data_IF_336129541450
#
_entry.id   IF_336129541450
#
_cell.length_a   1.000
_cell.length_b   1.000
_cell.length_c   1.000
_cell.angle_alpha   90.00
_cell.angle_beta   90.00
_cell.angle_gamma   90.00
#
_symmetry.space_group_name_H-M   'P 1'
#
loop_
_entity.id
_entity.type
_entity.pdbx_description
1 polymer ?
#
# COMPACT_ATOMS: atom_id res chain seq x y z
N UNK A 1 13.13 -29.85 2.90
CA UNK A 1 11.57 -30.25 2.20
C UNK A 1 10.69 -29.31 1.74
N UNK A 2 10.25 -29.37 0.10
CA UNK A 2 9.39 -28.30 0.15
C UNK A 2 8.08 -29.33 -0.35
N UNK A 3 6.97 -28.59 0.74
CA UNK A 3 5.88 -28.93 0.83
C UNK A 3 4.93 -28.61 -0.32
N UNK A 4 5.40 -27.17 -0.81
CA UNK A 4 4.48 -26.46 -2.10
C UNK A 4 5.21 -27.36 -3.29
N UNK A 5 6.53 -27.51 -3.27
CA UNK A 5 6.95 -28.13 -4.56
C UNK A 5 6.50 -29.90 -4.77
N UNK A 6 5.92 -30.44 -3.56
CA UNK A 6 5.46 -31.83 -3.44
C UNK A 6 7.06 -32.61 -3.36
N UNK A 7 7.92 -32.34 -2.75
CA UNK A 7 9.49 -32.66 -2.45
C UNK A 7 9.80 -32.98 -0.97
N UNK A 8 9.33 -34.35 -1.07
CA UNK A 8 9.51 -34.79 -0.16
C UNK A 8 10.82 -35.38 0.29
N UNK A 9 11.17 -35.56 2.06
CA UNK A 9 12.28 -36.55 1.96
C UNK A 9 13.45 -37.33 1.21
N UNK A 10 12.60 -38.20 1.34
CA UNK A 10 13.04 -38.73 0.02
C UNK A 10 13.63 -38.77 -1.20
N UNK A 11 12.99 -37.53 -2.09
CA UNK A 11 13.20 -37.01 -2.75
C UNK A 11 14.41 -36.10 -3.15
N UNK A 12 14.01 -35.22 -1.66
CA UNK A 12 15.54 -34.02 -1.55
C UNK A 12 16.67 -35.01 -0.78
N UNK A 13 16.88 -36.20 -0.92
CA UNK A 13 17.80 -37.03 -0.27
C UNK A 13 18.34 -37.58 -1.61
N UNK A 14 17.69 -38.15 -2.79
CA UNK A 14 18.04 -38.21 -4.12
C UNK A 14 18.65 -36.88 -4.94
N UNK A 15 18.14 -35.75 -4.69
CA UNK A 15 19.11 -34.68 -5.10
C UNK A 15 20.47 -33.98 -4.71
N UNK A 16 20.10 -34.16 -3.47
CA UNK A 16 21.29 -34.03 -2.61
C UNK A 16 22.88 -35.13 -3.05
N UNK A 17 21.98 -36.30 -3.33
CA UNK A 17 22.73 -37.51 -3.67
C UNK A 17 23.39 -36.93 -5.57
N UNK A 18 22.58 -36.71 -6.29
CA UNK A 18 23.20 -36.02 -7.04
C UNK A 18 24.22 -34.51 -7.49
N UNK A 19 23.65 -33.45 -6.74
CA UNK A 19 24.79 -32.66 -6.01
C UNK A 19 26.10 -32.72 -5.72
N UNK A 20 26.15 -33.98 -4.87
CA UNK A 20 27.76 -34.42 -4.08
C UNK A 20 27.79 -35.91 -4.60
N UNK A 21 27.42 -36.02 -5.93
CA UNK A 21 27.81 -37.44 -6.65
C UNK A 21 28.39 -38.23 -5.90
N UNK A 22 27.34 -38.93 -4.84
CA UNK A 22 27.08 -40.33 -4.43
C UNK A 22 26.31 -40.15 -3.16
N UNK A 23 26.14 -40.99 -2.78
CA UNK A 23 25.25 -41.40 -1.52
C UNK A 23 25.87 -41.25 0.30
N UNK A 24 27.27 -41.75 -0.20
CA UNK A 24 28.24 -41.48 0.50
C UNK A 24 28.92 -40.54 0.47
N UNK A 25 28.53 -39.43 -0.10
CA UNK A 25 29.18 -37.99 0.03
C UNK A 25 28.15 -36.79 0.43
N UNK A 26 26.90 -37.34 1.20
CA UNK A 26 25.78 -36.80 1.57
C UNK A 26 25.93 -36.48 2.84
N UNK A 27 26.77 -37.08 3.65
CA UNK A 27 27.60 -37.37 5.17
C UNK A 27 25.81 -37.20 6.27
N UNK A 28 24.83 -37.83 5.88
CA UNK A 28 23.58 -37.29 6.30
C UNK A 28 22.72 -38.81 6.09
N UNK A 29 21.93 -39.28 6.86
CA UNK A 29 21.46 -40.42 6.09
C UNK A 29 19.85 -40.10 5.93
N UNK A 30 19.02 -40.82 5.53
CA UNK A 30 17.90 -40.74 4.59
C UNK A 30 16.84 -40.61 6.01
N UNK A 31 16.98 -41.62 6.82
CA UNK A 31 16.43 -41.27 8.46
C UNK A 31 16.91 -39.86 9.17
N UNK A 32 17.83 -39.33 8.75
CA UNK A 32 18.26 -37.77 9.31
C UNK A 32 16.89 -36.66 8.22
N UNK A 33 17.38 -36.90 7.26
CA UNK A 33 16.72 -36.49 6.25
C UNK A 33 15.11 -36.67 6.27
N UNK A 34 14.45 -37.23 6.84
CA UNK A 34 13.01 -37.49 7.41
C UNK A 34 12.94 -36.91 8.43
N UNK A 35 13.61 -36.73 9.31
CA UNK A 35 13.17 -36.72 10.90
C UNK A 35 13.71 -35.24 10.91
N UNK A 36 14.47 -34.90 10.71
CA UNK A 36 15.53 -33.56 10.18
C UNK A 36 14.24 -32.44 10.42
N UNK A 37 13.24 -32.66 10.02
CA UNK A 37 12.03 -31.73 9.87
C UNK A 37 11.43 -31.29 11.13
N UNK A 38 11.31 -32.92 11.98
CA UNK A 38 10.78 -32.51 13.30
C UNK A 38 12.14 -31.91 14.28
N UNK A 39 13.29 -32.69 14.18
CA UNK A 39 14.45 -32.20 15.11
C UNK A 39 14.19 -30.52 15.03
N UNK A 40 14.51 -30.03 13.84
CA UNK A 40 14.36 -28.75 13.08
C UNK A 40 13.31 -27.41 14.08
N UNK A 41 11.60 -28.10 13.87
CA UNK A 41 10.54 -27.99 14.52
C UNK A 41 11.11 -27.95 16.40
N UNK A 42 10.94 -29.42 17.16
CA UNK A 42 11.65 -29.31 18.30
C UNK A 42 12.51 -28.18 18.73
N UNK A 43 14.09 -27.93 17.90
CA UNK A 43 14.55 -27.16 18.02
C UNK A 43 14.09 -25.39 18.08
N UNK A 44 13.69 -25.34 17.23
CA UNK A 44 13.20 -24.05 16.87
C UNK A 44 11.37 -23.73 18.35
N UNK A 45 11.11 -24.49 18.43
CA UNK A 45 9.41 -24.70 19.53
C UNK A 45 9.81 -23.97 20.76
N UNK A 46 11.16 -23.85 21.52
CA UNK A 46 11.38 -23.51 22.56
C UNK A 46 12.44 -22.22 22.98
N UNK A 47 12.47 -21.99 21.54
CA UNK A 47 13.67 -21.02 21.51
C UNK A 47 13.11 -19.80 19.96
N UNK A 48 11.85 -20.07 19.63
CA UNK A 48 11.27 -19.46 18.36
C UNK A 48 11.54 -18.01 18.41
N UNK A 49 11.07 -17.04 19.63
CA UNK A 49 11.03 -15.81 19.94
C UNK A 49 12.68 -15.53 19.75
N UNK A 50 13.65 -16.19 20.57
CA UNK A 50 14.58 -15.67 20.69
C UNK A 50 15.87 -16.04 19.68
N UNK A 51 15.38 -16.93 18.42
CA UNK A 51 15.39 -17.04 17.15
C UNK A 51 15.30 -15.57 16.32
N UNK A 52 13.93 -15.37 16.66
CA UNK A 52 13.60 -14.39 15.81
C UNK A 52 14.10 -13.49 15.90
N UNK A 53 14.50 -12.68 17.04
CA UNK A 53 15.00 -11.90 17.64
C UNK A 53 16.71 -11.36 17.47
N UNK A 54 17.43 -13.08 17.28
CA UNK A 54 18.66 -13.08 17.04
C UNK A 54 19.12 -12.54 15.45
N UNK A 55 17.41 -12.89 14.45
CA UNK A 55 17.45 -12.27 13.24
C UNK A 55 17.85 -11.51 13.35
N UNK A 56 17.31 -10.60 13.99
CA UNK A 56 17.14 -8.95 13.87
C UNK A 56 18.36 -8.15 14.04
N UNK A 57 19.12 -8.79 15.38
CA UNK A 57 20.25 -8.68 15.82
C UNK A 57 21.09 -8.77 14.48
N UNK A 58 21.17 -10.36 13.82
CA UNK A 58 22.24 -10.34 13.00
C UNK A 58 22.27 -10.03 11.45
N UNK A 59 20.91 -9.38 11.09
CA UNK A 59 19.85 -8.34 9.94
C UNK A 59 21.08 -6.72 10.21
N UNK A 60 20.52 -6.22 11.30
CA UNK A 60 21.01 -4.95 11.97
C UNK A 60 22.96 -4.97 11.68
N UNK A 61 23.45 -5.79 11.90
CA UNK A 61 24.79 -5.96 12.15
C UNK A 61 25.61 -6.45 10.69
N UNK A 62 24.87 -6.97 9.73
CA UNK A 62 25.28 -7.20 8.64
C UNK A 62 24.36 -6.86 7.41
N UNK A 63 23.44 -5.72 7.31
CA UNK A 63 22.59 -5.14 6.65
C UNK A 63 22.86 -3.62 6.87
N UNK A 64 23.55 -2.97 6.34
CA UNK A 64 23.29 -1.45 6.03
C UNK A 64 21.99 -0.69 6.67
N UNK A 65 21.51 -0.59 7.40
CA UNK A 65 20.65 0.28 7.98
C UNK A 65 19.47 -1.02 7.76
N UNK A 66 19.23 -1.57 8.99
CA UNK A 66 18.51 -2.49 9.87
C UNK A 66 17.94 -2.03 10.56
N UNK A 67 16.44 -0.99 11.08
CA UNK A 67 15.94 -0.87 12.28
C UNK A 67 14.75 -1.77 12.49
N UNK A 68 15.35 -2.24 14.11
CA UNK A 68 14.14 -2.58 14.90
C UNK A 68 14.43 -2.71 16.19
N UNK A 69 13.17 -2.86 16.33
CA UNK A 69 12.61 -2.94 18.13
C UNK A 69 12.22 -4.20 18.38
N UNK A 70 11.77 -4.37 19.99
CA UNK A 70 11.00 -5.42 20.23
C UNK A 70 10.76 -4.92 21.98
N UNK A 71 9.51 -5.82 22.60
CA UNK A 71 9.51 -5.99 23.80
C UNK A 71 9.81 -7.35 24.07
N UNK A 72 9.92 -8.17 25.58
CA UNK A 72 9.67 -8.60 26.28
C UNK A 72 8.68 -8.91 27.25
N UNK A 73 7.89 -9.73 27.93
CA UNK A 73 7.38 -9.36 28.96
C UNK A 73 7.89 -10.31 30.44
N UNK A 74 7.24 -10.50 31.68
CA UNK A 74 8.13 -10.82 32.67
C UNK A 74 8.41 -12.23 32.74
N UNK A 75 8.11 -13.14 31.88
CA UNK A 75 8.63 -14.20 31.52
C UNK A 75 9.42 -14.31 30.47
N UNK A 76 10.16 -13.56 29.88
CA UNK A 76 10.65 -13.00 28.96
C UNK A 76 10.28 -13.96 27.08
N UNK A 77 9.10 -13.89 27.44
CA UNK A 77 7.71 -13.70 26.42
C UNK A 77 8.37 -12.80 25.14
N UNK A 78 8.51 -13.17 24.18
CA UNK A 78 8.05 -12.03 23.09
C UNK A 78 7.27 -10.77 23.06
N UNK A 79 6.80 -9.97 23.27
CA UNK A 79 5.04 -9.56 23.20
C UNK A 79 4.90 -8.41 21.85
N UNK A 80 5.74 -7.44 21.68
CA UNK A 80 5.74 -6.18 20.36
C UNK A 80 7.40 -6.56 19.53
N UNK A 81 7.32 -7.07 18.56
CA UNK A 81 8.56 -6.58 17.54
C UNK A 81 7.95 -5.88 16.28
N UNK A 82 9.09 -4.52 15.97
CA UNK A 82 8.98 -3.97 14.70
C UNK A 82 10.37 -4.12 13.95
N UNK A 83 10.21 -3.68 13.03
CA UNK A 83 11.01 -3.56 11.88
C UNK A 83 10.93 -2.77 10.62
N UNK A 84 12.12 -2.36 9.82
CA UNK A 84 12.06 -1.68 8.40
C UNK A 84 13.59 -1.91 7.94
N UNK A 85 13.85 -1.79 6.45
CA UNK A 85 14.91 -2.10 5.92
C UNK A 85 15.25 -0.92 5.60
N UNK A 86 16.46 -0.35 4.88
CA UNK A 86 17.03 0.34 4.25
C UNK A 86 15.82 1.17 3.12
N UNK A 87 15.26 -0.17 2.14
CA UNK A 87 14.66 0.22 0.86
C UNK A 87 13.25 0.86 1.93
N UNK A 88 12.47 0.04 2.28
CA UNK A 88 11.65 0.59 2.99
C UNK A 88 11.38 1.97 3.41
N UNK A 89 12.52 2.30 3.79
CA UNK A 89 12.88 3.89 4.65
C UNK A 89 12.64 4.63 3.59
N UNK A 90 13.49 4.33 2.30
CA UNK A 90 13.85 4.89 1.03
C UNK A 90 12.18 5.17 0.57
N UNK A 91 11.65 4.04 0.58
CA UNK A 91 10.48 4.02 -0.34
C UNK A 91 9.01 5.09 0.03
N UNK A 92 9.56 4.85 1.83
CA UNK A 92 9.00 6.17 2.57
C UNK A 92 8.78 7.38 2.28
N UNK A 93 10.12 7.97 2.53
CA UNK A 93 11.24 9.09 1.90
C UNK A 93 10.02 9.75 0.54
N UNK A 94 9.81 8.73 -0.42
CA UNK A 94 9.21 9.58 -1.84
C UNK A 94 7.40 8.91 -1.55
N UNK A 95 6.92 8.14 -1.21
CA UNK A 95 5.93 7.45 -1.30
C UNK A 95 4.62 7.51 0.02
N UNK A 96 5.72 7.97 1.64
CA UNK A 96 5.05 7.98 2.66
C UNK A 96 4.08 9.23 2.93
N UNK A 97 3.42 9.96 2.09
CA UNK A 97 2.82 11.24 2.05
C UNK A 97 1.29 10.35 2.78
N UNK A 98 0.53 8.92 2.21
CA UNK A 98 -0.35 8.48 2.58
C UNK A 98 0.13 7.29 2.93
N UNK A 99 -0.31 6.88 4.14
CA UNK A 99 0.22 5.23 4.37
C UNK A 99 -0.91 4.94 5.24
N UNK A 100 -1.39 3.18 4.77
CA UNK A 100 -2.20 2.84 5.28
C UNK A 100 -1.57 1.81 6.22
N UNK A 101 -2.20 1.61 7.39
CA UNK A 101 -2.31 0.40 8.75
C UNK A 101 -3.94 0.06 9.27
N UNK A 102 -3.50 -1.73 8.98
CA UNK A 102 -4.21 -2.27 9.14
C UNK A 102 -4.06 -3.85 9.98
N UNK A 103 -4.31 -4.01 11.27
CA UNK A 103 -4.28 -5.08 11.95
C UNK A 103 -4.28 -6.32 11.32
N UNK A 104 -3.67 -7.31 11.08
CA UNK A 104 -4.00 -8.49 10.08
C UNK A 104 -3.92 -9.55 10.78
N UNK A 105 -4.96 -10.57 10.91
CA UNK A 105 -5.53 -11.34 11.96
C UNK A 105 -4.23 -12.55 12.40
N UNK A 106 -4.32 -13.35 13.27
CA UNK A 106 -3.03 -14.09 14.24
C UNK A 106 -2.35 -14.89 12.75
N UNK A 107 -1.17 -14.75 13.19
CA UNK A 107 0.03 -14.89 12.22
C UNK A 107 0.47 -16.31 12.36
N UNK A 108 0.62 -16.69 13.83
CA UNK A 108 1.28 -17.91 14.39
C UNK A 108 0.69 -18.42 15.64
N UNK A 109 1.66 -19.62 15.79
CA UNK A 109 1.00 -20.53 17.46
C UNK A 109 1.08 -19.60 18.17
N UNK A 110 1.49 -18.21 18.65
CA UNK A 110 1.81 -17.45 19.64
C UNK A 110 0.31 -15.92 19.83
N UNK A 111 -0.71 -15.97 18.44
CA UNK A 111 -1.55 -15.48 18.26
C UNK A 111 -1.11 -14.16 18.38
N UNK A 112 0.34 -13.45 17.87
CA UNK A 112 0.76 -12.45 17.51
C UNK A 112 0.07 -12.06 16.02
N UNK A 113 -0.33 -10.66 15.58
CA UNK A 113 -0.90 -9.98 15.17
C UNK A 113 0.30 -9.60 14.21
N UNK A 114 0.29 -9.40 12.67
CA UNK A 114 0.75 -8.89 12.10
C UNK A 114 0.11 -7.71 11.40
N UNK A 115 0.86 -6.51 11.65
CA UNK A 115 0.61 -4.98 11.26
C UNK A 115 1.44 -4.11 10.51
N UNK A 116 1.31 -4.64 8.96
CA UNK A 116 2.30 -3.90 7.99
C UNK A 116 1.67 -2.40 7.61
N UNK A 117 2.55 -1.41 7.56
CA UNK A 117 2.60 -0.04 7.28
C UNK A 117 2.74 0.10 5.69
N UNK A 118 2.06 0.06 4.62
CA UNK A 118 1.99 0.25 3.43
C UNK A 118 1.53 1.28 3.03
N UNK A 119 2.11 1.56 1.63
CA UNK A 119 1.49 2.63 0.48
C UNK A 119 1.56 2.30 -0.49
N UNK A 120 1.62 3.38 -1.56
CA UNK A 120 1.81 3.18 -2.90
C UNK A 120 2.77 3.81 -4.17
N UNK A 121 3.57 2.90 -4.33
CA UNK A 121 4.99 3.15 -5.11
C UNK A 121 4.52 3.86 -6.95
N UNK A 122 5.55 4.69 -7.33
CA UNK A 122 5.33 4.99 -8.72
C UNK A 122 4.56 3.98 -9.80
N UNK A 123 4.47 2.54 -9.82
CA UNK A 123 4.38 1.82 -10.76
C UNK A 123 2.74 1.85 -10.02
N UNK A 124 2.28 2.37 -9.14
CA UNK A 124 0.42 1.82 -8.45
C UNK A 124 0.90 0.40 -7.64
N UNK A 125 1.63 0.25 -6.85
CA UNK A 125 1.95 -1.68 -6.45
C UNK A 125 1.65 -0.63 -4.98
N UNK A 126 1.40 -2.05 -4.39
CA UNK A 126 1.61 -1.79 -2.84
C UNK A 126 2.91 -2.08 -2.31
N UNK A 127 3.57 -1.42 -1.55
CA UNK A 127 5.17 -1.10 -0.78
C UNK A 127 4.91 -0.99 0.39
N UNK A 128 5.82 -2.22 1.06
CA UNK A 128 5.83 -2.05 2.38
C UNK A 128 6.78 -0.82 3.20
N UNK A 129 6.32 -0.39 4.51
CA UNK A 129 7.91 0.70 4.72
C UNK A 129 7.58 0.07 6.11
N UNK A 130 7.02 -0.59 6.90
CA UNK A 130 7.39 -1.17 8.23
C UNK A 130 6.43 -2.26 8.66
N UNK A 131 7.01 -2.95 9.62
CA UNK A 131 6.62 -4.51 9.79
C UNK A 131 6.58 -4.87 11.19
N UNK A 132 5.45 -4.68 11.82
CA UNK A 132 5.65 -5.24 13.31
C UNK A 132 4.42 -6.08 14.15
N UNK A 133 5.06 -7.16 14.71
CA UNK A 133 4.02 -8.20 15.37
C UNK A 133 3.58 -7.73 16.66
N UNK A 134 2.41 -7.68 16.87
CA UNK A 134 1.73 -7.69 18.30
C UNK A 134 0.96 -8.46 18.83
N UNK A 135 1.53 -9.13 20.36
CA UNK A 135 0.68 -10.14 21.08
C UNK A 135 -0.51 -9.25 21.58
N UNK A 136 -0.80 -7.64 21.58
CA UNK A 136 -1.94 -7.83 22.02
C UNK A 136 -2.13 -6.40 20.94
N UNK A 137 -3.62 -6.14 20.64
CA UNK A 137 -4.06 -5.14 19.67
C UNK A 137 -4.73 -4.39 21.05
N UNK A 138 -3.94 -3.19 21.71
CA UNK A 138 -4.66 -1.70 22.36
C UNK A 138 -3.73 -0.49 22.23
N UNK A 139 -4.24 0.40 22.90
CA UNK A 139 -4.31 1.46 22.92
C UNK A 139 -2.23 1.89 23.53
N UNK A 140 -1.75 1.47 24.10
CA UNK A 140 -0.33 0.90 25.04
C UNK A 140 0.52 0.68 23.49
N UNK A 141 -0.05 -1.06 23.16
CA UNK A 141 0.84 -1.68 21.68
C UNK A 141 0.79 -0.64 21.18
N UNK A 142 -0.24 -0.04 20.05
CA UNK A 142 -0.57 0.70 19.24
C UNK A 142 0.56 2.10 19.59
N UNK A 143 -0.03 2.95 20.94
CA UNK A 143 1.28 4.08 20.78
C UNK A 143 2.05 3.38 20.49
N UNK A 144 2.79 2.59 21.41
CA UNK A 144 4.18 2.30 21.35
C UNK A 144 4.83 2.40 19.73
N UNK A 145 3.83 1.25 18.86
CA UNK A 145 4.18 0.73 17.81
C UNK A 145 4.32 2.15 16.83
N UNK A 146 2.93 3.21 16.73
CA UNK A 146 3.28 4.17 15.75
C UNK A 146 4.52 5.15 16.79
N UNK A 147 5.36 5.20 18.00
CA UNK A 147 5.99 5.78 18.34
C UNK A 147 7.39 5.23 17.58
N UNK A 148 7.53 3.79 17.60
CA UNK A 148 8.95 3.11 17.07
C UNK A 148 8.87 3.06 15.26
N UNK A 149 7.41 3.56 14.80
CA UNK A 149 7.22 3.70 13.16
C UNK A 149 8.13 5.71 12.65
N UNK A 150 7.36 6.32 13.92
CA UNK A 150 7.84 7.38 13.27
C UNK A 150 9.41 7.41 13.48
N UNK A 151 9.97 6.55 14.48
CA UNK A 151 11.67 6.80 15.10
C UNK A 151 12.30 6.19 13.67
N UNK A 152 11.75 5.16 13.37
CA UNK A 152 12.53 4.69 12.19
C UNK A 152 12.33 5.66 11.17
N UNK A 153 11.15 6.15 10.70
CA UNK A 153 10.93 6.87 9.54
C UNK A 153 11.87 8.44 9.82
N UNK A 154 12.81 8.27 10.61
CA UNK A 154 13.62 9.64 11.17
C UNK A 154 12.82 10.93 11.26
N UNK A 155 11.75 10.78 12.47
CA UNK A 155 10.68 11.36 12.84
C UNK A 155 9.93 12.28 11.88
N UNK A 156 9.68 11.68 10.63
CA UNK A 156 8.86 12.42 9.56
C UNK A 156 7.15 12.08 9.53
N UNK A 157 6.05 12.46 10.38
CA UNK A 157 4.71 11.83 9.77
C UNK A 157 4.84 12.10 7.96
N UNK A 158 3.02 10.90 8.18
CA UNK A 158 2.95 10.77 6.94
C UNK A 158 1.80 12.82 6.82
N UNK A 159 1.28 12.79 5.62
CA UNK A 159 0.73 13.55 5.59
C UNK A 159 -0.59 12.84 6.10
N UNK A 160 -1.30 11.88 5.49
CA UNK A 160 -2.51 11.32 5.75
C UNK A 160 -2.18 9.71 6.43
N UNK A 161 -2.42 9.14 7.29
CA UNK A 161 -2.86 8.20 7.56
C UNK A 161 -4.44 7.04 8.04
N UNK A 162 -4.52 6.09 7.23
CA UNK A 162 -5.89 5.35 7.06
C UNK A 162 -5.69 4.14 7.20
N UNK A 163 -6.55 4.29 8.11
CA UNK A 163 -6.92 2.68 9.16
C UNK A 163 -8.21 2.01 8.93
N UNK A 164 -8.24 1.60 9.63
CA UNK A 164 -10.15 1.00 10.30
C UNK A 164 -10.66 1.46 11.32
N UNK A 165 -11.62 1.74 12.24
CA UNK A 165 -12.66 2.51 13.14
C UNK A 165 -12.11 1.94 14.47
N UNK A 166 -11.55 1.48 14.73
CA UNK A 166 -10.78 1.22 16.00
C UNK A 166 -10.53 2.19 17.35
N UNK A 167 -11.31 2.09 18.25
CA UNK A 167 -11.09 2.95 18.97
C UNK A 167 -9.40 2.99 19.90
N UNK A 168 -9.10 2.28 19.90
CA UNK A 168 -7.16 2.43 20.57
C UNK A 168 -6.42 2.76 19.38
N UNK A 169 -6.64 2.23 18.21
CA UNK A 169 -6.08 2.67 16.83
C UNK A 169 -6.09 4.31 16.81
N UNK A 170 -7.40 4.69 16.84
CA UNK A 170 -8.06 6.31 16.52
C UNK A 170 -7.26 7.25 17.61
N UNK A 171 -7.03 6.75 18.69
CA UNK A 171 -6.42 6.94 20.37
C UNK A 171 -5.40 7.25 20.34
N UNK A 172 -4.44 6.06 19.43
CA UNK A 172 -3.12 6.56 19.53
C UNK A 172 -3.00 6.84 18.02
N UNK A 173 -3.11 7.14 17.45
CA UNK A 173 -3.23 7.87 16.49
C UNK A 173 -3.08 9.56 16.60
N UNK A 174 -4.23 10.02 17.54
CA UNK A 174 -3.98 11.22 17.66
C UNK A 174 -3.20 11.56 19.01
N UNK A 175 -2.57 10.45 19.33
CA UNK A 175 -1.47 10.85 20.56
C UNK A 175 0.14 10.97 20.05
N UNK A 176 0.12 10.40 18.82
CA UNK A 176 1.23 10.15 18.08
C UNK A 176 1.28 10.93 17.30
N UNK A 177 0.73 11.15 16.63
CA UNK A 177 1.00 12.08 15.17
C UNK A 177 0.24 13.21 15.03
N UNK A 178 0.91 14.40 15.03
CA UNK A 178 0.57 15.79 15.52
C UNK A 178 0.20 16.50 14.24
N UNK A 179 0.38 16.25 13.33
CA UNK A 179 0.27 16.95 11.68
C UNK A 179 -0.54 15.91 10.83
N UNK A 180 -0.61 14.50 10.63
CA UNK A 180 -1.21 13.55 10.00
C UNK A 180 -2.80 13.82 10.01
N UNK A 181 -3.00 13.48 9.34
CA UNK A 181 -4.82 14.05 8.84
C UNK A 181 -5.12 12.17 9.15
N UNK A 182 -5.86 12.07 10.02
CA UNK A 182 -6.19 10.34 9.98
C UNK A 182 -7.74 10.18 9.20
N UNK A 183 -7.63 9.13 8.33
CA UNK A 183 -8.76 8.85 7.98
C UNK A 183 -9.35 7.31 7.90
N UNK A 184 -10.05 7.19 7.37
CA UNK A 184 -10.71 5.64 7.68
C UNK A 184 -11.26 5.31 6.39
N UNK A 185 -10.46 3.45 6.49
CA UNK A 185 -10.73 2.73 4.72
C UNK A 185 -12.30 2.52 4.36
N UNK A 186 -12.58 3.06 3.64
CA UNK A 186 -13.77 2.93 2.90
C UNK A 186 -13.70 1.42 2.66
N UNK A 187 -12.97 0.45 2.15
CA UNK A 187 -13.40 -0.71 1.99
C UNK A 187 -13.78 -1.38 3.37
N UNK A 188 -12.73 -1.49 4.10
CA UNK A 188 -13.24 -2.06 5.91
C UNK A 188 -14.61 -1.38 5.97
N UNK A 189 -15.22 -0.18 6.23
CA UNK A 189 -16.66 0.55 6.13
C UNK A 189 -17.52 -0.44 5.44
N UNK A 190 -17.56 -0.54 4.23
CA UNK A 190 -18.29 -1.23 3.11
C UNK A 190 -18.06 -2.59 3.26
N UNK A 191 -17.54 -3.38 4.29
CA UNK A 191 -17.05 -4.93 4.34
C UNK A 191 -18.19 -5.19 5.54
N UNK A 192 -18.56 -3.57 6.46
CA UNK A 192 -19.45 -3.95 7.55
C UNK A 192 -20.83 -4.03 6.61
N UNK A 193 -20.80 -3.12 6.03
CA UNK A 193 -22.58 -3.09 5.39
C UNK A 193 -23.47 -4.33 5.42
N UNK A 194 -22.73 -5.39 4.89
CA UNK A 194 -23.36 -6.55 5.33
C UNK A 194 -23.80 -6.99 6.46
N UNK A 195 -22.87 -7.27 7.31
CA UNK A 195 -23.10 -7.79 8.84
C UNK A 195 -24.41 -6.32 9.29
N UNK A 196 -23.72 -5.36 9.09
CA UNK A 196 -24.58 -4.16 9.76
C UNK A 196 -26.26 -4.15 9.21
N UNK A 197 -26.52 -4.10 7.90
CA UNK A 197 -27.62 -4.65 7.48
C UNK A 197 -28.42 -5.69 7.98
N UNK A 198 -27.92 -6.57 8.37
CA UNK A 198 -28.45 -7.74 9.05
C UNK A 198 -29.30 -9.09 7.47
N UNK A 199 -29.01 -8.57 6.79
CA UNK A 199 -30.08 -9.47 5.94
C UNK A 199 -28.49 -9.95 4.71
N UNK A 200 -29.07 -11.46 3.90
CA UNK A 200 -27.90 -12.01 3.11
C UNK A 200 -28.08 -11.00 1.41
N UNK A 201 -26.13 -10.84 2.01
CA UNK A 201 -25.76 -9.29 1.07
C UNK A 201 -26.28 -9.85 -0.56
N UNK A 202 -26.63 -11.26 -0.75
CA UNK A 202 -26.97 -12.11 -1.80
C UNK A 202 -28.57 -11.24 -2.85
N UNK A 203 -29.33 -11.18 -1.67
CA UNK A 203 -30.50 -10.40 -1.67
C UNK A 203 -30.96 -9.04 -2.34
N UNK A 204 -29.77 -8.35 -2.13
CA UNK A 204 -29.72 -6.73 -2.08
C UNK A 204 -28.61 -6.11 -3.54
N UNK A 205 -28.15 -6.70 -4.20
CA UNK A 205 -27.37 -5.76 -5.27
C UNK A 205 -27.20 -4.54 -5.82
N UNK A 206 -28.71 -4.38 -6.04
CA UNK A 206 -29.24 -3.10 -6.25
C UNK A 206 -28.62 -2.04 -4.82
N UNK A 207 -28.99 -1.90 -3.94
CA UNK A 207 -28.36 -1.49 -2.90
C UNK A 207 -26.94 -1.34 -2.96
N UNK A 208 -26.12 -1.97 -2.75
CA UNK A 208 -24.90 -2.09 -2.79
C UNK A 208 -24.31 -1.46 -4.07
N UNK A 209 -24.89 -1.92 -5.37
CA UNK A 209 -24.62 -0.77 -6.93
C UNK A 209 -25.01 0.44 -6.60
N UNK A 210 -25.66 1.06 -5.87
CA UNK A 210 -26.28 2.57 -5.79
C UNK A 210 -25.64 3.26 -4.28
N UNK A 211 -25.08 2.34 -3.60
CA UNK A 211 -24.46 2.83 -2.46
C UNK A 211 -22.65 2.74 -2.83
N UNK A 212 -22.37 1.87 -3.56
CA UNK A 212 -20.79 2.33 -4.04
C UNK A 212 -21.32 3.68 -5.38
N UNK A 213 -22.03 3.51 -6.39
CA UNK A 213 -21.78 4.55 -6.95
C UNK A 213 -22.06 5.80 -6.27
N UNK A 214 -22.39 6.26 -4.99
CA UNK A 214 -22.32 7.00 -4.22
C UNK A 214 -21.03 7.49 -3.29
N UNK A 215 -20.17 6.76 -3.04
CA UNK A 215 -19.16 6.15 -1.76
C UNK A 215 -17.90 6.58 -2.75
N UNK A 216 -17.65 5.94 -4.16
CA UNK A 216 -16.58 5.90 -5.19
C UNK A 216 -16.76 6.96 -5.58
N UNK A 217 -17.45 8.20 -6.13
CA UNK A 217 -17.77 9.28 -6.81
C UNK A 217 -17.05 10.61 -6.69
N UNK A 218 -16.16 10.36 -7.75
CA UNK A 218 -14.57 11.04 -7.06
C UNK A 218 -15.65 13.03 -7.83
N UNK A 219 -16.55 13.03 -8.36
CA UNK A 219 -16.89 14.33 -8.93
C UNK A 219 -17.82 14.35 -7.94
N UNK A 220 -18.61 13.78 -6.71
CA UNK A 220 -19.54 14.22 -6.71
C UNK A 220 -19.64 15.54 -5.38
N UNK A 221 -20.57 16.24 -5.16
CA UNK A 221 -20.71 16.93 -4.50
C UNK A 221 -20.85 16.80 -2.70
N UNK A 222 -20.30 17.26 -1.48
CA UNK A 222 -20.94 16.58 -0.34
C UNK A 222 -22.20 16.83 -0.34
N UNK A 223 -23.05 18.21 -0.71
CA UNK A 223 -24.51 18.00 -0.34
C UNK A 223 -24.79 17.03 -0.90
N UNK A 224 -25.17 16.45 -2.81
CA UNK A 224 -25.34 15.11 -3.73
C UNK A 224 -25.20 14.55 -2.53
N UNK A 225 -23.71 13.87 -2.08
CA UNK A 225 -23.79 12.54 -1.19
C UNK A 225 -24.99 12.81 -0.33
N UNK A 226 -24.84 13.75 0.64
CA UNK A 226 -25.57 13.76 1.74
C UNK A 226 -26.65 13.61 1.61
N UNK A 227 -27.17 13.77 0.40
CA UNK A 227 -28.96 13.78 -0.40
C UNK A 227 -29.30 11.88 -0.42
N UNK A 228 -28.22 11.41 -1.27
CA UNK A 228 -28.35 10.62 -2.30
C UNK A 228 -28.39 9.17 -1.10
N UNK A 229 -27.13 9.71 -0.24
CA UNK A 229 -27.09 8.85 1.20
C UNK A 229 -28.57 8.49 1.38
N UNK A 230 -29.21 9.17 2.06
CA UNK A 230 -30.46 9.49 2.94
C UNK A 230 -31.49 9.03 2.22
N UNK A 231 -31.58 9.42 0.73
CA UNK A 231 -32.35 8.42 -0.39
C UNK A 231 -32.02 6.92 -0.13
N UNK A 232 -31.08 6.63 -0.22
CA UNK A 232 -30.65 4.90 -0.69
C UNK A 232 -31.33 4.44 0.45
N UNK A 233 -30.84 4.92 1.80
CA UNK A 233 -30.97 4.25 3.15
C UNK A 233 -32.80 4.53 3.08
N UNK A 234 -33.87 5.07 2.82
CA UNK A 234 -34.96 5.27 2.93
C UNK A 234 -35.60 4.35 1.66
N UNK A 235 -34.98 4.29 0.73
CA UNK A 235 -35.36 3.31 -0.41
C UNK A 235 -35.45 2.07 -0.20
N UNK A 236 -34.30 1.69 0.89
CA UNK A 236 -34.19 0.19 0.58
C UNK A 236 -34.88 -0.47 2.30
N UNK A 237 -35.46 1.01 2.82
CA UNK A 237 -35.79 0.11 4.53
C UNK A 237 -35.33 0.22 5.18
N UNK A 238 -33.79 0.98 5.79
CA UNK A 238 -32.78 0.78 6.27
C UNK A 238 -33.50 1.62 7.25
N UNK A 239 -34.39 1.34 8.72
CA UNK A 239 -35.06 2.35 9.52
C UNK A 239 -33.46 3.38 10.01
N UNK A 240 -33.92 4.58 10.43
CA UNK A 240 -33.11 5.09 11.15
C UNK A 240 -32.75 4.99 12.60
N UNK A 241 -33.60 3.70 13.21
CA UNK A 241 -32.91 2.99 14.15
C UNK A 241 -31.92 2.23 14.33
N UNK A 242 -31.47 2.50 12.91
CA UNK A 242 -29.75 1.67 12.99
C UNK A 242 -28.60 2.47 13.22
N UNK A 243 -28.30 2.29 14.71
CA UNK A 243 -27.46 3.47 14.90
C UNK A 243 -25.83 3.37 14.20
N UNK A 244 -25.56 2.05 13.53
CA UNK A 244 -24.62 2.11 12.75
C UNK A 244 -24.62 2.71 11.61
N UNK A 245 -25.56 3.12 10.75
CA UNK A 245 -25.28 3.79 9.74
C UNK A 245 -25.31 5.50 9.72
N UNK A 246 -25.74 5.83 11.20
CA UNK A 246 -25.91 7.30 11.36
C UNK A 246 -24.51 7.20 11.68
N UNK A 247 -23.58 6.43 13.01
CA UNK A 247 -22.51 6.95 12.94
C UNK A 247 -21.52 6.92 11.71
N UNK A 248 -21.24 6.01 10.91
CA UNK A 248 -20.57 6.08 9.54
C UNK A 248 -20.97 7.46 8.85
N UNK A 249 -22.21 7.84 9.06
CA UNK A 249 -22.35 9.42 8.20
C UNK A 249 -21.80 10.28 8.68
N UNK A 250 -21.90 10.70 10.06
CA UNK A 250 -21.36 11.74 11.51
C UNK A 250 -20.00 12.09 10.81
N UNK A 251 -19.25 10.95 10.23
CA UNK A 251 -17.72 10.84 10.31
C UNK A 251 -17.37 10.64 8.62
N UNK A 252 -18.23 10.64 7.87
CA UNK A 252 -18.24 11.08 6.44
C UNK A 252 -16.59 11.48 5.48
N UNK A 253 -16.74 13.28 6.26
CA UNK A 253 -15.95 13.74 6.76
C UNK A 253 -14.62 13.03 6.48
N UNK A 254 -14.31 11.85 6.56
CA UNK A 254 -12.86 10.82 7.08
C UNK A 254 -12.95 9.92 5.84
N UNK A 255 -14.20 9.82 5.31
CA UNK A 255 -13.86 8.34 4.69
C UNK A 255 -14.96 8.52 3.16
N UNK A 256 -14.84 9.73 2.92
CA UNK A 256 -15.56 9.69 1.79
C UNK A 256 -15.10 10.67 0.79
N UNK A 257 -15.39 10.32 -0.44
CA UNK A 257 -14.08 10.72 -1.11
C UNK A 257 -14.94 12.11 -1.74
N UNK A 258 -16.10 11.92 -2.34
CA UNK A 258 -16.92 13.82 -2.11
C UNK A 258 -16.08 14.87 -0.78
N UNK A 259 -16.47 14.48 0.38
CA UNK A 259 -15.85 15.09 1.32
C UNK A 259 -13.89 15.80 1.76
N UNK A 260 -13.27 15.13 0.52
CA UNK A 260 -12.27 15.02 0.96
C UNK A 260 -11.04 15.28 -0.75
N UNK A 261 -12.07 15.90 -1.30
CA UNK A 261 -11.21 16.58 -2.95
C UNK A 261 -9.82 16.88 -2.75
N UNK A 262 -9.32 17.87 -1.15
CA UNK A 262 -8.38 18.59 -1.25
C UNK A 262 -6.79 17.50 -0.77
N UNK A 263 -7.57 16.25 -1.18
CA UNK A 263 -6.61 14.98 -0.61
C UNK A 263 -5.36 14.61 -1.23
N UNK A 264 -3.89 14.70 -1.12
CA UNK A 264 -3.05 14.34 -2.66
C UNK A 264 -3.25 12.56 -2.03
N UNK A 265 -4.34 11.96 -2.18
CA UNK A 265 -3.78 10.58 -1.58
C UNK A 265 -2.97 9.40 -2.42
N UNK A 266 -2.58 10.16 -4.08
CA UNK A 266 -1.42 9.10 -4.33
C UNK A 266 -2.21 7.88 -4.45
N UNK A 267 -3.65 7.64 -5.02
CA UNK A 267 -4.11 6.63 -5.27
C UNK A 267 -4.73 5.33 -4.10
N UNK A 268 -4.05 5.70 -2.75
CA UNK A 268 -4.14 4.77 -1.74
C UNK A 268 -5.46 4.64 -1.13
N UNK A 269 -5.97 5.64 -1.24
CA UNK A 269 -8.01 5.68 -1.00
C UNK A 269 -8.76 5.00 -2.19
N UNK A 270 -7.78 4.61 -3.46
CA UNK A 270 -8.44 4.62 -5.03
C UNK A 270 -9.28 3.34 -5.32
N UNK A 271 -9.13 2.49 -4.45
CA UNK A 271 -9.30 1.26 -4.92
C UNK A 271 -9.85 -0.26 -3.85
N UNK A 272 -10.85 -0.52 -3.50
CA UNK A 272 -11.38 -1.64 -3.17
C UNK A 272 -9.90 -2.79 -3.52
N UNK A 273 -9.31 -2.85 -4.66
CA UNK A 273 -8.98 -3.60 -5.35
C UNK A 273 -7.34 -3.63 -4.68
N UNK A 274 -6.94 -2.64 -4.13
CA UNK A 274 -5.62 -2.37 -2.84
C UNK A 274 -5.70 -3.26 -1.82
N UNK A 275 -6.82 -2.86 -1.30
CA UNK A 275 -7.17 -3.36 0.09
C UNK A 275 -7.68 -4.36 0.16
N UNK A 276 -8.18 -5.09 -0.84
CA UNK A 276 -8.26 -6.39 -1.55
C UNK A 276 -6.94 -7.23 -1.92
N UNK A 277 -5.71 -6.86 -2.53
CA UNK A 277 -4.84 -7.32 -3.14
C UNK A 277 -3.90 -7.26 -1.83
N UNK A 278 -3.56 -6.45 -0.98
CA UNK A 278 -3.12 -6.48 0.08
C UNK A 278 -3.63 -7.44 1.02
N UNK A 279 -4.58 -7.41 1.52
CA UNK A 279 -5.66 -8.44 1.95
C UNK A 279 -5.30 -10.02 1.69
N UNK A 280 -5.66 -9.89 0.24
CA UNK A 280 -4.82 -11.87 -0.77
C UNK A 280 -3.19 -11.79 -0.57
N UNK A 281 -2.94 -11.08 -0.62
CA UNK A 281 -1.20 -10.66 -0.11
C UNK A 281 -0.97 -11.52 1.38
N UNK A 282 -1.53 -10.88 1.98
CA UNK A 282 -1.13 -10.86 3.34
C UNK A 282 -2.07 -11.98 4.39
N UNK A 283 -2.89 -12.24 3.96
CA UNK A 283 -3.70 -13.82 4.34
C UNK A 283 -2.83 -15.39 4.13
N UNK A 284 -1.57 -14.91 2.78
CA UNK A 284 -0.76 -16.05 2.84
C UNK A 284 0.26 -16.67 3.84
N UNK A 285 0.35 -14.93 4.89
CA UNK A 285 1.29 -15.28 6.23
C UNK A 285 0.45 -15.79 7.48
N UNK A 286 -1.30 -15.76 7.03
CA UNK A 286 -2.02 -16.50 7.90
C UNK A 286 -1.42 -18.24 8.54
N UNK A 287 -0.82 -18.15 9.60
CA UNK A 287 -0.58 -19.77 10.14
C UNK A 287 -0.39 -20.04 11.31
N UNK A 288 -1.84 -20.24 11.65
CA UNK A 288 -2.36 -20.17 13.61
C UNK A 288 -1.41 -21.51 14.26
N UNK A 289 -0.58 -22.23 13.83
CA UNK A 289 -0.16 -23.18 13.92
C UNK A 289 1.92 -23.24 13.65
N UNK A 290 2.01 -21.78 13.05
CA UNK A 290 3.43 -21.47 12.68
C UNK A 290 4.29 -20.75 13.74
N UNK A 291 5.78 -21.06 14.15
CA UNK A 291 6.71 -20.67 14.51
C UNK A 291 6.81 -19.11 13.74
N UNK A 292 7.23 -17.82 14.89
CA UNK A 292 7.81 -17.18 14.36
C UNK A 292 9.31 -17.08 13.62
N UNK A 293 9.64 -17.78 14.01
CA UNK A 293 10.82 -18.11 12.74
C UNK A 293 10.00 -18.38 10.76
N UNK A 294 8.74 -19.57 10.95
CA UNK A 294 8.59 -20.04 9.63
C UNK A 294 7.50 -18.33 9.43
N UNK A 295 7.12 -17.71 10.49
CA UNK A 295 6.44 -16.18 9.56
C UNK A 295 7.67 -15.12 9.28
N UNK A 296 8.94 -15.30 9.72
CA UNK A 296 9.80 -14.39 8.59
C UNK A 296 10.15 -14.95 7.82
N UNK A 297 10.68 -16.09 7.36
CA UNK A 297 10.40 -16.69 6.04
C UNK A 297 9.81 -16.03 5.20
N UNK A 298 8.43 -16.53 5.61
CA UNK A 298 7.74 -16.28 4.29
C UNK A 298 7.41 -14.11 4.30
N UNK A 299 8.06 -13.69 5.03
CA UNK A 299 7.74 -12.30 4.94
C UNK A 299 8.80 -12.48 4.12
N UNK A 300 10.15 -12.41 4.45
CA UNK A 300 11.64 -12.31 3.98
C UNK A 300 11.26 -12.53 2.20
N UNK A 301 10.46 -13.77 1.94
CA UNK A 301 10.10 -14.64 0.96
C UNK A 301 9.57 -13.52 -0.25
N UNK A 302 8.47 -13.29 0.64
CA UNK A 302 7.21 -12.38 0.34
C UNK A 302 7.48 -10.96 -0.60
N UNK A 303 8.90 -10.24 0.61
CA UNK A 303 9.33 -8.84 0.38
C UNK A 303 9.98 -9.25 -0.76
N UNK A 304 10.68 -10.33 -1.25
CA UNK A 304 11.78 -10.49 -1.92
C UNK A 304 11.68 -10.22 -3.28
N UNK A 305 10.20 -11.05 -3.55
CA UNK A 305 9.29 -11.10 -4.66
C UNK A 305 8.69 -10.11 -4.94
N UNK A 306 8.27 -8.97 -4.43
CA UNK A 306 7.68 -8.07 -4.66
C UNK A 306 8.74 -6.85 -5.22
N UNK A 307 10.00 -6.73 -4.50
CA UNK A 307 11.19 -6.24 -4.83
C UNK A 307 11.76 -6.50 -6.04
N UNK A 308 11.61 -7.89 -6.02
CA UNK A 308 11.69 -8.53 -7.70
C UNK A 308 11.03 -7.60 -8.86
N UNK A 309 9.76 -7.98 -8.51
CA UNK A 309 8.69 -7.64 -9.27
C UNK A 309 9.13 -6.28 -10.01
N UNK A 310 9.46 -5.14 -8.91
CA UNK A 310 9.15 -4.09 -8.80
C UNK A 310 10.52 -3.20 -9.55
N UNK A 311 11.82 -4.37 -9.34
CA UNK A 311 13.20 -3.94 -10.25
C UNK A 311 12.91 -4.35 -11.90
N UNK A 312 11.99 -5.60 -12.15
CA UNK A 312 11.39 -5.61 -13.56
C UNK A 312 10.84 -4.56 -13.91
N UNK A 313 9.71 -3.96 -12.98
CA UNK A 313 9.06 -2.96 -13.78
C UNK A 313 9.64 -1.70 -14.17
N UNK A 314 10.75 -1.41 -13.24
CA UNK A 314 11.88 -0.15 -13.07
C UNK A 314 12.50 -0.65 -14.38
N UNK A 315 13.30 -2.27 -14.77
CA UNK A 315 13.99 -2.21 -16.28
C UNK A 315 12.80 -1.68 -17.15
N UNK A 316 11.80 -2.56 -17.32
CA UNK A 316 10.82 -1.76 -18.46
C UNK A 316 10.92 -0.80 -18.75
N UNK A 317 10.55 -0.05 -17.84
CA UNK A 317 10.75 1.97 -18.12
C UNK A 317 12.00 2.12 -18.34
N UNK A 318 12.67 2.01 -18.01
CA UNK A 318 14.29 2.27 -18.70
C UNK A 318 14.66 1.66 -20.00
N UNK A 319 14.04 0.56 -20.64
CA UNK A 319 14.38 -0.27 -21.95
C UNK A 319 13.32 -0.19 -22.96
N UNK A 320 12.04 0.19 -22.73
CA UNK A 320 10.86 0.65 -23.51
C UNK A 320 10.03 1.18 -23.12
N UNK A 321 10.04 1.86 -24.38
CA UNK A 321 8.81 3.02 -24.39
C UNK A 321 7.25 2.49 -24.44
N UNK A 322 6.44 3.19 -23.91
CA UNK A 322 4.91 2.78 -23.96
C UNK A 322 4.14 2.94 -25.83
N UNK A 323 3.05 2.23 -25.87
CA UNK A 323 2.75 2.79 -27.55
C UNK A 323 1.50 4.36 -27.58
N UNK A 324 1.96 5.21 -28.22
CA UNK A 324 1.79 6.11 -27.94
C UNK A 324 -0.16 5.36 -28.59
N UNK A 325 -1.20 6.16 -28.21
CA UNK A 325 -2.74 5.81 -29.42
C UNK A 325 -2.81 7.43 -29.99
N UNK A 326 -2.15 8.75 -29.63
CA UNK A 326 -2.41 9.69 -30.42
C UNK A 326 -0.80 10.45 -30.97
N UNK A 327 -0.94 11.49 -31.34
CA UNK A 327 0.03 12.31 -32.19
C UNK A 327 0.65 13.43 -31.20
N UNK A 328 -0.13 13.45 -30.09
CA UNK A 328 -0.29 14.71 -29.26
C UNK A 328 1.33 14.83 -28.88
N UNK A 329 1.71 15.74 -28.61
CA UNK A 329 2.51 16.40 -28.26
C UNK A 329 2.70 15.96 -26.55
N UNK A 330 1.72 15.99 -25.65
CA UNK A 330 1.75 16.09 -24.05
C UNK A 330 1.85 14.68 -23.71
N UNK A 331 1.17 13.83 -24.56
CA UNK A 331 0.94 11.94 -24.59
C UNK A 331 2.64 11.46 -24.74
N UNK A 332 3.12 11.83 -25.68
CA UNK A 332 4.51 11.51 -25.48
C UNK A 332 5.72 12.43 -24.71
N UNK A 333 5.46 13.71 -24.09
CA UNK A 333 5.86 14.12 -22.87
C UNK A 333 5.49 13.12 -21.56
N UNK A 334 4.34 12.71 -21.32
CA UNK A 334 3.92 11.82 -20.47
C UNK A 334 4.53 10.56 -20.57
N UNK A 335 4.72 10.11 -21.90
CA UNK A 335 5.29 8.57 -21.76
C UNK A 335 6.69 8.55 -21.50
N UNK A 336 7.56 10.24 -21.00
CA UNK A 336 8.93 10.16 -20.90
C UNK A 336 8.87 9.87 -19.94
N UNK A 337 7.87 10.63 -19.00
CA UNK A 337 8.26 11.18 -17.57
C UNK A 337 7.67 10.30 -16.60
N UNK A 338 6.46 9.76 -16.77
CA UNK A 338 5.65 8.60 -16.28
C UNK A 338 6.09 7.05 -16.04
N UNK A 339 5.95 6.21 -14.94
CA UNK A 339 6.07 4.72 -15.25
C UNK A 339 5.00 4.39 -16.47
N UNK A 340 5.27 3.34 -16.99
CA UNK A 340 4.20 2.61 -17.90
C UNK A 340 3.29 2.46 -17.64
N UNK A 341 2.97 1.82 -15.77
CA UNK A 341 1.98 1.87 -15.49
C UNK A 341 0.71 3.05 -15.12
N UNK A 342 1.41 4.32 -14.53
CA UNK A 342 0.86 5.50 -14.40
C UNK A 342 0.34 6.38 -16.13
N UNK A 343 1.66 6.21 -16.64
CA UNK A 343 1.26 6.37 -18.40
C UNK A 343 -0.10 5.68 -19.28
N UNK A 344 -0.50 4.65 -18.43
CA UNK A 344 -1.33 4.06 -18.99
C UNK A 344 -3.00 4.89 -18.62
N UNK A 345 -2.84 5.01 -17.34
CA UNK A 345 -4.11 5.79 -17.31
C UNK A 345 -4.01 7.16 -17.56
N UNK A 346 -2.83 7.84 -17.51
CA UNK A 346 -2.81 9.23 -17.97
C UNK A 346 -3.03 9.46 -19.88
N UNK A 347 -2.20 8.49 -20.58
CA UNK A 347 -3.09 8.04 -21.91
C UNK A 347 -4.48 8.00 -21.64
N UNK A 348 -5.02 7.24 -20.91
CA UNK A 348 -6.63 7.55 -20.96
C UNK A 348 -7.17 8.68 -20.95
N UNK A 349 -6.65 9.35 -19.96
CA UNK A 349 -7.12 11.00 -19.77
C UNK A 349 -7.07 11.80 -20.92
N UNK A 350 -5.86 11.28 -21.60
CA UNK A 350 -5.22 12.43 -23.14
C UNK A 350 -6.20 11.77 -24.03
N UNK A 351 -6.50 10.44 -24.10
CA UNK A 351 -7.62 9.87 -25.66
C UNK A 351 -9.30 10.76 -25.19
N UNK A 352 -9.71 10.53 -23.62
CA UNK A 352 -11.07 10.94 -23.36
C UNK A 352 -10.79 12.82 -23.74
N UNK A 353 -10.12 13.41 -23.45
CA UNK A 353 -10.31 14.53 -24.21
C UNK A 353 -10.60 15.08 -25.40
N UNK A 354 -10.07 13.97 -26.47
CA UNK A 354 -10.55 14.09 -27.84
C UNK A 354 -11.85 13.97 -28.12
N UNK A 355 -12.54 13.18 -27.67
CA UNK A 355 -13.79 12.36 -28.15
C UNK A 355 -14.90 13.50 -26.76
N UNK A 356 -14.75 13.78 -25.79
CA UNK A 356 -15.74 14.14 -24.59
C UNK A 356 -16.07 15.42 -24.64
N UNK A 357 -15.28 16.22 -24.54
CA UNK A 357 -15.54 17.53 -23.78
C UNK A 357 -15.80 18.54 -24.90
N UNK A 358 -16.94 19.48 -24.34
CA UNK A 358 -17.57 20.47 -25.03
C UNK A 358 -17.83 21.62 -24.07
N UNK A 359 -17.23 23.28 -24.83
CA UNK A 359 -17.23 24.35 -24.05
C UNK A 359 -18.37 24.90 -24.19
N UNK A 360 -19.17 25.40 -22.76
CA UNK A 360 -20.39 25.59 -22.68
C UNK A 360 -20.26 27.24 -21.97
N UNK A 361 -19.15 27.45 -22.35
CA UNK A 361 -18.85 29.03 -21.51
C UNK A 361 -17.48 29.73 -21.32
N UNK A 362 -16.97 30.54 -21.83
CA UNK A 362 -16.00 31.57 -21.75
C UNK A 362 -15.80 32.46 -21.17
N UNK A 363 -14.94 33.06 -20.41
CA UNK A 363 -14.70 34.38 -19.64
C UNK A 363 -13.65 34.54 -19.52
N UNK A 364 -12.80 35.77 -19.59
CA UNK A 364 -11.45 36.83 -19.10
C UNK A 364 -11.44 37.36 -18.38
N UNK A 365 -11.20 37.26 -17.47
CA UNK A 365 -10.98 38.46 -15.95
C UNK A 365 -9.76 38.50 -15.61
N UNK A 366 -8.51 39.42 -15.18
CA UNK A 366 -7.18 40.11 -15.06
C UNK A 366 -6.57 38.97 -15.70
N UNK A 367 -7.15 38.75 -16.71
CA UNK A 367 -5.58 37.71 -17.55
C UNK A 367 -5.78 35.85 -16.84
N UNK A 368 -6.64 35.81 -16.48
CA UNK A 368 -7.26 34.56 -16.38
C UNK A 368 -8.46 34.29 -16.96
N UNK A 369 -8.07 33.14 -17.93
CA UNK A 369 -9.48 32.68 -18.91
C UNK A 369 -10.11 31.67 -17.76
N UNK A 370 -11.22 31.90 -17.82
CA UNK A 370 -12.20 31.04 -17.30
C UNK A 370 -13.06 29.97 -18.32
N UNK A 371 -12.94 28.69 -18.43
CA UNK A 371 -13.34 27.69 -19.51
C UNK A 371 -14.92 26.41 -18.61
N UNK A 372 -15.93 26.81 -18.81
CA UNK A 372 -16.71 25.78 -18.41
C UNK A 372 -16.73 24.66 -19.78
N UNK A 373 -16.10 23.31 -19.00
CA UNK A 373 -16.32 22.48 -20.22
C UNK A 373 -17.34 21.10 -19.69
N UNK A 374 -18.27 21.15 -20.65
CA UNK A 374 -19.28 19.62 -20.53
C UNK A 374 -18.34 18.31 -20.82
N UNK A 375 -18.22 17.96 -19.60
CA UNK A 375 -17.64 16.42 -20.03
C UNK A 375 -18.66 15.37 -20.02
N UNK A 376 -18.71 14.66 -21.31
CA UNK A 376 -20.12 13.97 -21.87
C UNK A 376 -19.50 12.53 -21.11
N UNK A 377 -18.70 12.29 -21.14
CA UNK A 377 -18.27 10.41 -20.37
C UNK A 377 -18.65 11.03 -18.69
N UNK A 378 -18.50 11.60 -18.02
CA UNK A 378 -18.95 12.19 -16.57
C UNK A 378 -20.04 12.75 -16.54
N UNK A 379 -20.42 13.11 -17.46
CA UNK A 379 -22.31 13.72 -17.67
C UNK A 379 -22.20 15.24 -16.22
N UNK A 380 -20.83 15.91 -16.08
CA UNK A 380 -20.97 16.81 -15.31
C UNK A 380 -20.14 18.47 -16.59
N UNK A 381 -20.25 19.31 -15.57
CA UNK A 381 -20.00 20.77 -15.73
C UNK A 381 -18.66 21.13 -15.16
N UNK A 382 -17.34 21.05 -15.59
CA UNK A 382 -16.27 21.46 -14.88
C UNK A 382 -15.80 22.55 -15.13
N UNK A 383 -15.37 23.57 -14.50
CA UNK A 383 -14.61 25.43 -14.26
C UNK A 383 -13.25 24.71 -14.29
N UNK A 384 -12.71 25.20 -15.50
CA UNK A 384 -11.07 25.47 -15.68
C UNK A 384 -10.71 27.12 -15.80
N UNK A 385 -9.62 27.20 -14.74
CA UNK A 385 -9.27 28.60 -14.92
C UNK A 385 -7.77 28.22 -15.30
N UNK A 386 -7.60 29.15 -16.33
CA UNK A 386 -6.07 29.53 -17.05
C UNK A 386 -5.53 30.80 -16.78
N UNK A 387 -4.00 30.84 -16.37
CA UNK A 387 -3.84 32.07 -15.96
C UNK A 387 -2.71 31.89 -17.45
N UNK A 388 -2.69 33.06 -18.42
CA UNK A 388 -2.07 32.96 -19.74
C UNK A 388 -0.81 33.35 -19.51
N UNK A 389 -0.55 34.42 -18.22
CA UNK A 389 1.27 34.31 -17.89
C UNK A 389 1.71 33.58 -17.22
N UNK A 390 1.55 32.62 -16.37
CA UNK A 390 2.12 31.59 -15.67
C UNK A 390 2.13 30.50 -16.06
N UNK A 391 0.33 30.21 -17.36
CA UNK A 391 0.59 28.97 -17.82
C UNK A 391 -0.10 27.97 -16.19
N UNK A 392 -0.45 28.57 -16.00
CA UNK A 392 -0.89 27.44 -14.49
C UNK A 392 -2.20 27.11 -14.56
N UNK A 393 -3.05 26.24 -14.06
CA UNK A 393 -4.44 25.84 -14.79
C UNK A 393 -4.99 24.90 -13.47
N UNK A 394 -6.03 25.21 -12.57
CA UNK A 394 -6.70 24.80 -11.92
C UNK A 394 -7.66 24.15 -12.55
N UNK A 395 -8.72 23.11 -12.15
CA UNK A 395 -10.03 22.12 -12.40
C UNK A 395 -10.87 21.92 -11.22
N UNK A 396 -11.76 22.68 -11.27
CA UNK A 396 -12.81 21.78 -10.42
C UNK A 396 -13.08 20.15 -10.28
N UNK A 397 -12.64 19.86 -10.74
CA UNK A 397 -12.81 18.37 -11.06
C UNK A 397 -11.31 17.53 -9.79
N UNK A 398 -10.05 18.72 -9.23
CA UNK A 398 -9.62 18.17 -8.12
C UNK A 398 -8.90 16.94 -8.82
N UNK A 399 -8.49 16.83 -9.61
CA UNK A 399 -7.77 15.43 -9.83
C UNK A 399 -6.29 15.38 -9.52
N UNK A 400 -5.88 16.36 -10.07
CA UNK A 400 -4.10 16.36 -10.28
C UNK A 400 -3.68 16.85 -8.61
N UNK A 401 -4.99 17.64 -7.86
CA UNK A 401 -4.83 18.05 -6.38
C UNK A 401 -4.97 16.82 -5.59
N UNK A 402 -5.79 15.54 -6.07
CA UNK A 402 -6.24 14.49 -5.47
C UNK A 402 -5.05 13.13 -5.85
N UNK A 403 -4.76 13.10 -7.10
CA UNK A 403 -3.55 12.18 -7.18
C UNK A 403 -2.16 12.43 -8.15
N UNK A 404 -1.97 13.73 -8.27
CA UNK A 404 -0.70 14.32 -8.47
C UNK A 404 -0.36 13.75 -10.24
N UNK A 405 -1.75 13.94 -11.01
CA UNK A 405 -1.55 13.37 -12.49
C UNK A 405 -3.07 14.38 -12.98
N UNK A 406 -2.45 14.90 -13.96
CA UNK A 406 -3.47 15.72 -14.76
C UNK A 406 -4.64 15.28 -15.25
N UNK A 407 -6.04 15.80 -15.22
CA UNK A 407 -7.40 15.42 -15.49
C UNK A 407 -7.01 15.58 -17.78
N UNK A 408 -7.86 15.24 -18.04
CA UNK A 408 -8.67 15.39 -19.23
C UNK A 408 -8.78 16.85 -19.65
N UNK A 409 -9.64 17.57 -18.24
CA UNK A 409 -9.84 19.38 -18.39
C UNK A 409 -8.82 19.86 -18.43
N UNK A 410 -7.73 19.61 -18.03
CA UNK A 410 -6.43 20.38 -17.93
C UNK A 410 -5.84 20.16 -19.09
N UNK A 411 -5.69 18.91 -19.80
CA UNK A 411 -5.08 18.46 -20.73
C UNK A 411 -5.58 19.54 -22.31
N UNK A 412 -6.15 19.57 -22.15
CA UNK A 412 -7.39 20.41 -23.34
C UNK A 412 -7.15 21.73 -22.86
N UNK A 413 -7.11 22.25 -21.62
CA UNK A 413 -6.74 23.56 -22.20
C UNK A 413 -4.95 24.01 -22.09
N UNK A 414 -4.53 23.07 -21.71
CA UNK A 414 -3.01 23.54 -22.20
C UNK A 414 -2.88 23.02 -23.56
N UNK A 415 -3.28 21.91 -24.12
CA UNK A 415 -3.24 21.47 -25.48
C UNK A 415 -3.75 22.58 -26.31
N UNK A 416 -5.05 23.55 -26.14
CA UNK A 416 -5.53 24.32 -27.08
C UNK A 416 -5.02 25.69 -26.87
N UNK A 417 -3.84 26.00 -25.92
CA UNK A 417 -3.20 26.89 -25.96
C UNK A 417 -1.62 26.84 -26.17
N UNK A 418 -1.38 25.57 -27.18
CA UNK A 418 -0.31 25.07 -27.59
C UNK A 418 0.86 24.58 -26.74
N UNK A 419 0.87 24.29 -25.53
CA UNK A 419 1.39 23.48 -24.62
C UNK A 419 1.84 22.01 -24.73
N UNK A 420 3.18 21.98 -25.64
CA UNK A 420 3.22 20.21 -26.12
C UNK A 420 3.91 19.91 -24.82
N UNK A 421 4.26 20.26 -23.71
CA UNK A 421 4.65 19.60 -22.69
C UNK A 421 3.96 19.64 -21.42
N UNK A 422 4.00 18.67 -20.31
CA UNK A 422 3.53 19.23 -19.29
C UNK A 422 4.25 19.96 -18.24
N UNK A 423 3.38 20.85 -17.97
CA UNK A 423 4.58 22.48 -17.23
C UNK A 423 5.01 21.30 -15.91
N UNK A 424 6.03 21.61 -15.35
CA UNK A 424 6.86 21.22 -14.16
C UNK A 424 6.19 21.44 -13.21
N UNK A 425 5.50 21.98 -12.66
CA UNK A 425 4.36 22.64 -11.74
C UNK A 425 2.98 21.36 -11.71
N UNK A 426 3.10 20.40 -12.58
CA UNK A 426 1.91 19.48 -12.83
C UNK A 426 2.92 18.32 -12.98
N UNK A 427 4.02 17.92 -12.47
CA UNK A 427 4.56 16.99 -12.76
C UNK A 427 4.94 16.50 -11.37
N UNK A 428 3.82 15.68 -10.79
CA UNK A 428 4.43 15.08 -9.44
C UNK A 428 5.49 14.22 -9.26
N UNK A 429 6.63 14.54 -8.96
CA UNK A 429 7.98 13.26 -8.79
C UNK A 429 7.50 12.06 -8.35
N UNK A 430 6.56 11.95 -7.26
CA UNK A 430 6.34 10.77 -6.91
C UNK A 430 6.01 9.12 -7.59
N UNK A 431 5.36 10.37 -9.06
CA UNK A 431 5.28 9.51 -10.44
C UNK A 431 5.90 9.12 -11.09
N UNK A 432 6.99 9.65 -11.57
CA UNK A 432 8.49 9.43 -12.29
C UNK A 432 9.17 8.31 -12.13
N UNK A 433 9.30 7.90 -13.25
CA UNK A 433 10.37 6.87 -13.81
C UNK A 433 11.36 6.67 -12.76
N UNK A 434 12.29 7.91 -12.34
CA UNK A 434 13.27 8.16 -11.67
C UNK A 434 12.77 8.59 -10.28
N UNK A 435 11.53 8.31 -9.49
CA UNK A 435 10.91 8.78 -8.21
C UNK A 435 12.24 8.44 -7.11
N UNK A 436 12.77 7.18 -6.96
CA UNK A 436 13.66 6.33 -6.06
C UNK A 436 14.72 6.93 -7.02
N UNK A 437 15.69 8.46 -6.41
CA UNK A 437 17.21 8.77 -7.20
C UNK A 437 17.80 8.33 -7.09
N UNK A 438 18.78 7.61 -7.66
CA UNK A 438 20.18 7.38 -6.97
C UNK A 438 20.94 8.12 -5.80
N UNK A 439 20.53 9.70 -6.38
CA UNK A 439 21.09 10.83 -4.82
C UNK A 439 20.46 10.49 -3.66
N UNK A 440 19.57 9.47 -3.22
CA UNK A 440 19.03 9.12 -1.96
C UNK A 440 19.99 8.73 -1.32
N UNK A 441 21.40 8.49 -1.51
CA UNK A 441 23.19 7.99 -0.99
C UNK A 441 23.10 8.83 0.10
N UNK A 442 22.66 10.04 1.08
CA UNK A 442 22.79 11.09 1.96
C UNK A 442 21.49 10.63 2.75
N UNK A 443 21.76 9.62 3.56
CA UNK A 443 21.63 9.80 4.91
C UNK A 443 22.59 9.27 5.76
N UNK A 444 22.90 10.23 6.96
CA UNK A 444 23.91 9.68 7.79
C UNK A 444 24.23 8.14 8.04
N UNK A 445 25.37 8.10 7.68
CA UNK A 445 26.03 6.72 7.86
C UNK A 445 27.01 5.95 9.49
N UNK A 446 25.72 5.67 10.12
CA UNK A 446 27.22 4.86 11.20
C UNK A 446 27.33 3.21 10.82
N UNK A 447 28.51 2.59 10.94
CA UNK A 447 28.93 1.26 10.26
C UNK A 447 29.62 0.44 11.68
N UNK A 448 29.32 -0.91 10.98
CA UNK A 448 30.26 -2.41 11.35
C UNK A 448 30.17 -3.05 11.34
N UNK A 449 30.85 -4.19 11.04
CA UNK A 449 30.55 -5.62 10.41
C UNK A 449 30.68 -6.63 11.61
N UNK A 450 30.30 -8.23 11.47
CA UNK A 450 30.84 -8.84 10.45
C UNK A 450 29.78 -10.54 10.96
N UNK A 451 30.37 -11.53 10.63
CA UNK A 451 29.70 -12.46 9.92
C UNK A 451 29.82 -13.86 10.73
N UNK A 452 28.51 -14.30 11.61
CA UNK A 452 29.23 -16.16 11.37
C UNK A 452 27.38 -16.82 11.75
N UNK A 453 26.49 -15.65 11.85
CA UNK A 453 25.18 -16.08 12.52
C UNK A 453 24.63 -16.45 10.53
N UNK A 454 25.01 -16.13 9.81
CA UNK A 454 24.19 -16.23 8.07
C UNK A 454 24.64 -17.56 8.01
N UNK A 455 25.49 -18.63 8.53
CA UNK A 455 25.43 -19.79 8.38
C UNK A 455 24.22 -20.66 8.76
N UNK A 456 24.17 -20.13 10.16
CA UNK A 456 22.56 -20.94 10.92
C UNK A 456 21.43 -20.44 9.93
N UNK A 457 21.58 -19.50 9.41
CA UNK A 457 20.16 -18.86 8.79
C UNK A 457 20.63 -19.33 7.42
N UNK A 458 21.35 -19.54 6.81
CA UNK A 458 21.65 -20.61 5.20
C UNK A 458 21.02 -21.89 5.49
N UNK A 459 21.39 -22.21 6.77
CA UNK A 459 21.00 -23.47 6.99
C UNK A 459 18.91 -23.92 7.41
N UNK A 460 18.67 -22.90 8.08
CA UNK A 460 17.07 -22.43 8.38
C UNK A 460 16.92 -22.32 7.17
N UNK A 461 16.97 -21.34 6.13
CA UNK A 461 16.63 -21.05 4.69
C UNK A 461 16.70 -22.04 3.95
N UNK A 462 17.13 -22.88 3.96
CA UNK A 462 17.61 -24.28 3.55
C UNK A 462 16.14 -25.23 4.02
N UNK A 463 15.91 -25.22 4.80
CA UNK A 463 15.01 -26.06 5.39
C UNK A 463 13.85 -25.92 5.30
N UNK A 464 13.32 -24.61 5.78
CA UNK A 464 11.72 -23.84 6.17
C UNK A 464 11.79 -23.20 4.84
N UNK A 465 12.28 -22.61 4.35
CA UNK A 465 12.06 -22.16 2.47
C UNK A 465 11.76 -22.96 1.68
N UNK A 466 11.96 -24.08 2.31
CA UNK A 466 11.27 -25.39 1.24
C UNK A 466 9.84 -25.90 1.77
N UNK A 467 9.45 -25.32 2.55
CA UNK A 467 8.10 -25.70 2.67
C UNK A 467 6.76 -24.68 2.16
#
# INVERSE_FOLDING_TARGET
MNSRLKIGATKTYKMCKEHVNGFENIGASLNDFKNFHRDVKCYINERDGQLFIDRFKNLADTREYFYFDYEVDVDNSLVRAVWADRIAGRNYAVFGNAVSFYPTYATNKYFMVFTPFTGVDNHRWSVIFFGALLSRENEESFTWLFKRFLEAMGGKEPEYIITDQDPDIISSVANVFKTARHRFCMWHILNKVPVKFGSNTKDLPDFFRDLNAIVWDEDLEPGDFDKRWGEILADYGVGLERNWFQEVFKIRRQWVLAHCKDLIIGGVLRTTQKSESENSFFKKFENNSGTLVEFWMRFESAIDQQRHTQKKLDSDNRHSSPKLLTQLPVELHGSRVYTHELFEDFQQEVISFTSGLNARGFSEENGVEITNLKDALRGKVFDIQFNTRTYQVTCTCMKFERCGMLCRHIISILSSNGVKTIPDAYVARRWCKDAVGKKNENVELVDSRQIELTKLWSEVYETVGLL
#
